data_IF_436901972363
#
_entry.id   IF_436901972363
#
_cell.length_a   1.000
_cell.length_b   1.000
_cell.length_c   1.000
_cell.angle_alpha   90.00
_cell.angle_beta   90.00
_cell.angle_gamma   90.00
#
_symmetry.space_group_name_H-M   'P 1'
#
loop_
_entity.id
_entity.type
_entity.pdbx_description
1 polymer ?
#
# COMPACT_ATOMS: atom_id res chain seq x y z
N UNK A 1 -31.86 23.00 -28.00
CA UNK A 1 -30.57 22.40 -28.62
C UNK A 1 -30.00 22.01 -27.15
N UNK A 2 -29.51 20.62 -26.71
CA UNK A 2 -28.93 20.48 -25.46
C UNK A 2 -27.56 19.87 -25.95
N UNK A 3 -26.55 20.99 -25.49
CA UNK A 3 -25.18 21.04 -25.75
C UNK A 3 -25.13 19.28 -24.91
N UNK A 4 -24.49 18.03 -24.95
CA UNK A 4 -23.56 17.33 -24.41
C UNK A 4 -22.63 17.56 -23.59
N UNK A 5 -22.78 17.91 -22.30
CA UNK A 5 -21.99 17.37 -21.24
C UNK A 5 -20.78 16.25 -21.42
N UNK A 6 -19.99 17.12 -22.44
CA UNK A 6 -18.43 16.25 -22.20
C UNK A 6 -18.04 16.33 -20.58
N UNK A 7 -18.72 14.90 -19.70
CA UNK A 7 -17.40 14.48 -18.49
C UNK A 7 -16.27 13.48 -19.51
N UNK A 8 -15.41 14.55 -19.01
CA UNK A 8 -14.14 14.02 -19.51
C UNK A 8 -13.93 13.47 -17.55
N UNK A 9 -13.69 12.59 -17.86
CA UNK A 9 -12.77 11.27 -16.49
C UNK A 9 -11.87 12.49 -16.45
N UNK A 10 -11.79 13.32 -15.57
CA UNK A 10 -10.79 14.19 -14.97
C UNK A 10 -10.10 13.36 -14.63
N UNK A 11 -8.66 13.40 -15.33
CA UNK A 11 -7.39 12.68 -14.72
C UNK A 11 -6.34 13.40 -14.03
N UNK A 12 -7.08 13.61 -12.73
CA UNK A 12 -7.08 14.20 -11.45
C UNK A 12 -6.64 13.13 -10.51
N UNK A 13 -5.82 12.42 -10.96
CA UNK A 13 -5.40 11.05 -9.93
C UNK A 13 -4.53 11.70 -8.86
N UNK A 14 -4.94 12.10 -8.04
CA UNK A 14 -3.97 12.47 -6.86
C UNK A 14 -3.67 11.33 -6.43
N UNK A 15 -1.92 11.06 -7.02
CA UNK A 15 -1.03 10.27 -6.39
C UNK A 15 -1.13 9.88 -4.96
N UNK A 16 -1.52 8.67 -4.14
CA UNK A 16 -1.98 8.82 -2.94
C UNK A 16 -0.42 9.05 -2.22
N UNK A 17 -0.53 10.23 -1.11
CA UNK A 17 0.20 10.51 -0.62
C UNK A 17 0.72 9.35 0.33
N UNK A 18 -0.20 8.48 0.74
CA UNK A 18 0.19 7.37 1.49
C UNK A 18 -0.09 5.51 0.98
N UNK A 19 0.84 5.11 0.94
CA UNK A 19 0.22 3.76 0.06
C UNK A 19 0.46 2.36 1.43
N UNK A 20 -0.32 1.54 1.70
CA UNK A 20 -0.40 0.76 2.90
C UNK A 20 0.32 -0.64 1.43
N UNK A 21 1.61 -0.98 2.24
CA UNK A 21 1.93 -2.40 1.34
C UNK A 21 2.32 -3.52 2.36
N UNK A 22 2.36 -4.49 1.91
CA UNK A 22 2.66 -5.90 2.31
C UNK A 22 4.57 -6.62 2.69
N UNK A 23 4.82 -5.89 3.63
CA UNK A 23 6.36 -6.21 3.71
C UNK A 23 6.89 -7.69 3.81
N UNK A 24 7.76 -7.82 2.91
CA UNK A 24 7.48 -9.32 2.63
C UNK A 24 9.04 -10.31 3.28
N UNK A 25 10.20 -9.11 4.00
CA UNK A 25 11.10 -9.26 4.71
C UNK A 25 11.21 -8.19 5.68
N UNK A 26 12.63 -8.57 6.34
CA UNK A 26 12.63 -7.25 7.28
C UNK A 26 13.62 -6.50 6.80
N UNK A 27 12.64 -5.05 6.45
CA UNK A 27 12.80 -4.16 5.95
C UNK A 27 12.59 -2.64 7.33
N UNK A 28 13.68 -2.36 6.86
CA UNK A 28 14.02 -0.80 7.66
C UNK A 28 13.58 0.77 6.96
N UNK A 29 12.33 1.14 7.08
CA UNK A 29 12.04 2.77 6.57
C UNK A 29 12.16 3.72 7.58
N UNK A 30 13.09 4.60 7.93
CA UNK A 30 13.21 5.56 8.13
C UNK A 30 13.74 5.10 9.45
N UNK A 31 13.06 5.83 10.51
CA UNK A 31 13.62 4.59 12.23
C UNK A 31 12.72 3.88 12.48
N UNK A 32 11.54 2.90 11.61
CA UNK A 32 11.05 1.87 12.22
C UNK A 32 11.42 0.88 11.23
N UNK A 33 11.48 -0.57 12.22
CA UNK A 33 11.93 -1.98 11.57
C UNK A 33 10.68 -2.46 11.37
N UNK A 34 10.37 -2.95 10.06
CA UNK A 34 9.47 -3.51 9.74
C UNK A 34 9.90 -5.53 9.61
N UNK A 35 8.90 -5.88 9.95
CA UNK A 35 8.48 -7.76 10.17
C UNK A 35 8.36 -7.97 8.96
N UNK A 36 8.62 -9.18 8.17
CA UNK A 36 7.82 -10.20 7.39
C UNK A 36 6.27 -9.93 7.77
N UNK A 37 5.67 -9.55 6.99
CA UNK A 37 3.86 -9.41 7.24
C UNK A 37 3.38 -8.42 7.49
N UNK A 38 4.28 -7.79 8.21
CA UNK A 38 3.74 -6.38 8.25
C UNK A 38 2.85 -5.49 7.41
N UNK A 39 2.40 -4.86 7.41
CA UNK A 39 1.34 -3.99 6.60
C UNK A 39 1.16 -2.60 6.91
N UNK A 40 2.35 -1.62 7.02
CA UNK A 40 2.67 -0.29 6.96
C UNK A 40 2.09 0.59 6.24
N UNK A 41 1.39 1.83 6.89
CA UNK A 41 1.12 2.89 6.23
C UNK A 41 2.35 3.39 5.65
N UNK A 42 3.08 3.25 4.42
CA UNK A 42 4.47 4.49 4.13
C UNK A 42 3.67 5.79 3.56
N UNK A 43 4.65 6.49 3.35
CA UNK A 43 5.01 7.12 2.21
C UNK A 43 4.88 6.86 0.60
N UNK A 44 4.72 7.08 -0.38
CA UNK A 44 3.98 7.04 -1.78
C UNK A 44 5.57 6.33 -2.42
N UNK A 45 6.51 7.77 -2.22
CA UNK A 45 7.35 7.31 -2.02
C UNK A 45 8.19 5.97 -1.47
N UNK A 46 7.96 5.56 -0.36
CA UNK A 46 9.02 4.32 0.02
C UNK A 46 8.44 3.14 -0.27
N UNK A 47 6.92 3.38 -0.12
CA UNK A 47 5.94 2.14 -0.55
C UNK A 47 6.35 1.94 -1.63
N UNK A 48 6.49 2.67 -2.99
CA UNK A 48 7.38 2.48 -4.17
C UNK A 48 8.85 1.79 -4.60
N UNK A 49 9.62 1.89 -3.63
CA UNK A 49 10.91 1.94 -3.24
C UNK A 49 10.93 0.92 -2.50
N UNK A 50 10.54 -0.02 -1.73
CA UNK A 50 10.44 -1.05 -1.66
C UNK A 50 9.62 -1.97 -2.50
N UNK A 51 8.43 -2.22 -3.18
CA UNK A 51 8.06 -2.88 -4.16
C UNK A 51 8.92 -2.56 -5.28
N UNK A 52 9.77 -2.19 -5.81
CA UNK A 52 10.33 -2.11 -6.88
C UNK A 52 12.00 -2.89 -6.11
N UNK A 53 12.22 -2.64 -4.88
CA UNK A 53 13.23 -3.16 -4.28
C UNK A 53 13.00 -5.04 -3.73
N UNK A 54 11.89 -5.10 -4.17
CA UNK A 54 11.40 -6.44 -3.55
C UNK A 54 11.11 -6.88 -2.23
N UNK A 55 10.88 -5.84 -1.36
CA UNK A 55 10.95 -6.15 0.07
C UNK A 55 9.41 -5.83 0.33
N UNK A 56 8.51 -5.54 -0.58
CA UNK A 56 7.07 -5.23 0.04
C UNK A 56 6.50 -5.76 -1.11
N UNK A 57 5.21 -5.87 -0.79
CA UNK A 57 4.07 -6.02 -2.18
C UNK A 57 3.21 -5.29 -2.28
N UNK A 58 2.36 -4.34 -2.96
CA UNK A 58 1.32 -3.16 -3.16
C UNK A 58 0.15 -3.88 -3.64
N UNK A 59 0.00 -5.31 -3.64
CA UNK A 59 -1.54 -5.96 -3.85
C UNK A 59 -2.40 -5.88 -2.91
N UNK A 60 -3.29 -5.12 -2.71
CA UNK A 60 -4.87 -5.12 -1.83
C UNK A 60 -5.12 -6.58 -1.41
N UNK A 61 -4.78 -7.78 -1.91
CA UNK A 61 -5.34 -9.19 -1.58
C UNK A 61 -4.70 -9.29 -0.84
N UNK A 62 -3.11 -9.12 -1.11
CA UNK A 62 -1.95 -10.19 -0.22
C UNK A 62 -1.97 -9.00 1.07
N UNK A 63 -2.33 -7.83 1.16
CA UNK A 63 -2.12 -6.91 2.50
C UNK A 63 -3.34 -7.29 3.03
N UNK A 64 -4.42 -7.72 2.40
CA UNK A 64 -5.87 -7.64 3.22
C UNK A 64 -5.36 -9.56 3.89
N UNK A 65 -5.09 -10.09 3.40
CA UNK A 65 -4.66 -11.53 3.80
C UNK A 65 -3.84 -11.43 4.83
N UNK A 66 -2.25 -10.54 5.36
CA UNK A 66 -1.58 -10.76 5.54
C UNK A 66 -2.39 -9.78 7.15
N UNK A 67 -3.18 -8.90 6.84
CA UNK A 67 -4.11 -7.98 7.68
C UNK A 67 -4.77 -8.95 8.40
N UNK A 68 -5.65 -9.94 7.85
CA UNK A 68 -6.41 -11.11 8.56
C UNK A 68 -5.73 -12.21 9.28
N UNK A 69 -4.45 -12.13 9.12
CA UNK A 69 -3.37 -13.41 9.34
C UNK A 69 -3.09 -12.79 11.15
N UNK A 70 -2.59 -11.11 10.93
CA UNK A 70 -2.20 -10.72 12.33
C UNK A 70 -3.19 -10.86 13.03
N UNK A 71 -4.24 -10.26 12.67
CA UNK A 71 -5.44 -10.00 13.48
C UNK A 71 -5.80 -11.50 14.35
N UNK A 72 -5.68 -12.52 13.77
CA UNK A 72 -6.02 -13.89 14.41
C UNK A 72 -4.83 -14.36 14.97
N UNK A 73 -3.36 -13.66 14.91
CA UNK A 73 -2.12 -14.11 15.50
C UNK A 73 -2.29 -13.42 16.97
N UNK A 74 -2.63 -12.48 16.89
CA UNK A 74 -3.01 -11.26 17.72
C UNK A 74 -4.40 -11.94 19.21
N UNK A 75 -5.34 -12.35 18.49
CA UNK A 75 -6.24 -13.20 19.38
C UNK A 75 -6.13 -14.91 20.11
N UNK A 76 -4.89 -15.46 19.70
CA UNK A 76 -4.53 -16.70 20.35
C UNK A 76 -3.70 -16.61 21.36
#
# INVERSE_FOLDING_TARGET
>A
MAEPKTTEPKAGGKTPSHLTVLILRDERVGKKDFKPGDTPKLSYAEAQRLIKGGGADGDSGAIRAAQAQRKQAAQG
#
